data_IF_447169089739
#
_entry.id   IF_447169089739
#
_cell.length_a   1.000
_cell.length_b   1.000
_cell.length_c   1.000
_cell.angle_alpha   90.00
_cell.angle_beta   90.00
_cell.angle_gamma   90.00
#
_symmetry.space_group_name_H-M   'P 1'
#
loop_
_entity.id
_entity.type
_entity.pdbx_description
1 polymer ?
#
# COMPACT_ATOMS: atom_id res chain seq x y z
N UNK A 1 11.75 25.12 4.19
CA UNK A 1 10.58 24.29 4.27
C UNK A 1 11.06 23.70 3.15
N UNK A 2 10.21 22.26 2.82
CA UNK A 2 10.73 21.27 1.93
C UNK A 2 9.61 21.55 0.76
N UNK A 3 9.74 21.54 -0.56
CA UNK A 3 9.04 21.40 -1.46
C UNK A 3 8.26 19.65 -1.56
N UNK A 4 7.47 19.94 -2.38
CA UNK A 4 6.11 19.01 -2.55
C UNK A 4 7.21 17.90 -3.07
N UNK A 5 7.77 18.12 -3.75
CA UNK A 5 8.76 17.40 -4.77
C UNK A 5 9.85 16.43 -3.63
N UNK A 6 9.82 17.08 -3.31
CA UNK A 6 11.30 16.77 -1.63
C UNK A 6 10.22 15.81 -0.93
N UNK A 7 9.48 16.25 -0.46
CA UNK A 7 8.74 15.76 0.27
C UNK A 7 7.98 14.04 -0.29
N UNK A 8 7.49 13.88 -1.34
CA UNK A 8 7.43 12.64 -2.33
C UNK A 8 8.24 11.96 -1.91
N UNK A 9 9.99 12.71 -2.56
CA UNK A 9 11.27 11.65 -2.24
C UNK A 9 11.11 11.13 -1.31
N UNK A 10 11.07 11.84 -0.38
CA UNK A 10 11.65 11.46 1.17
C UNK A 10 9.92 10.32 1.37
N UNK A 11 9.10 10.32 1.03
CA UNK A 11 8.04 9.65 0.88
C UNK A 11 7.94 7.87 0.34
N UNK A 12 8.76 7.95 -0.37
CA UNK A 12 9.52 6.77 -1.44
C UNK A 12 10.47 6.18 -0.72
N UNK A 13 11.20 7.32 -0.69
CA UNK A 13 12.81 6.38 0.29
C UNK A 13 11.78 5.86 1.74
N UNK A 14 11.62 6.37 2.73
CA UNK A 14 10.60 5.64 3.52
C UNK A 14 9.82 4.21 3.56
N UNK A 15 8.80 4.34 2.27
CA UNK A 15 8.25 3.18 2.10
C UNK A 15 9.95 1.88 1.65
N UNK A 16 10.87 2.59 0.79
CA UNK A 16 12.01 1.68 0.46
C UNK A 16 12.37 1.34 1.47
N UNK A 17 13.13 2.24 2.34
CA UNK A 17 14.00 1.42 3.50
C UNK A 17 13.88 1.05 4.60
N UNK A 18 12.23 1.69 4.88
CA UNK A 18 11.47 1.63 6.51
C UNK A 18 10.82 0.76 6.26
N UNK A 19 9.63 0.50 5.43
CA UNK A 19 8.42 -0.16 4.97
C UNK A 19 8.96 -1.32 4.70
N UNK A 20 9.08 -1.54 3.65
CA UNK A 20 9.29 -2.99 2.71
C UNK A 20 10.89 -3.43 3.02
N UNK A 21 11.82 -2.38 3.45
CA UNK A 21 12.94 -2.76 3.63
C UNK A 21 14.17 -3.24 2.79
N UNK A 22 13.70 -2.97 1.85
CA UNK A 22 14.50 -3.82 0.34
C UNK A 22 16.13 -4.04 0.65
N UNK A 23 16.15 -5.43 0.19
CA UNK A 23 17.25 -5.75 0.46
C UNK A 23 18.15 -5.87 -1.21
N UNK A 24 19.84 -5.39 -0.49
CA UNK A 24 20.58 -5.82 -2.17
C UNK A 24 20.03 -6.82 -2.54
N UNK A 25 19.82 -7.02 -4.18
CA UNK A 25 19.65 -8.25 -4.65
C UNK A 25 18.06 -8.33 -4.91
N UNK A 26 16.93 -8.50 -3.85
CA UNK A 26 15.77 -8.69 -4.06
C UNK A 26 14.80 -7.88 -5.03
N UNK A 27 14.56 -8.68 -5.57
CA UNK A 27 13.29 -8.53 -6.60
C UNK A 27 11.86 -7.39 -5.24
N UNK A 28 11.57 -6.67 -6.39
CA UNK A 28 10.74 -6.09 -5.85
C UNK A 28 9.39 -5.61 -6.67
N UNK A 29 8.19 -6.12 -6.00
CA UNK A 29 6.90 -6.19 -6.09
C UNK A 29 5.91 -4.50 -6.33
N UNK A 30 6.15 -3.82 -7.01
CA UNK A 30 5.07 -2.47 -6.42
C UNK A 30 3.49 -2.88 -7.15
N UNK A 31 2.17 -2.49 -6.61
CA UNK A 31 1.11 -2.66 -6.50
C UNK A 31 0.74 -1.10 -6.55
N UNK A 32 0.08 -0.40 -7.76
CA UNK A 32 -0.35 0.77 -7.62
C UNK A 32 -1.36 0.82 -8.26
N UNK A 33 -2.66 2.48 -8.23
CA UNK A 33 -3.37 2.79 -9.01
C UNK A 33 -2.64 3.57 -10.06
N UNK A 34 -3.02 3.40 -11.60
CA UNK A 34 -2.42 4.03 -12.38
C UNK A 34 -2.14 5.55 -12.29
N UNK A 35 -3.25 6.30 -11.36
CA UNK A 35 -3.29 7.96 -11.29
C UNK A 35 -1.76 8.04 -10.28
N UNK A 36 -1.20 6.86 -9.46
CA UNK A 36 -0.15 7.05 -8.53
C UNK A 36 1.36 7.24 -9.70
N UNK A 37 1.49 6.87 -10.79
CA UNK A 37 1.99 7.37 -11.99
C UNK A 37 3.76 7.94 -11.66
N UNK A 38 3.67 9.02 -11.10
CA UNK A 38 4.90 10.14 -11.23
C UNK A 38 5.56 9.16 -9.00
N UNK A 39 4.54 8.90 -8.38
CA UNK A 39 5.12 8.60 -7.54
C UNK A 39 5.56 6.47 -7.35
N UNK A 40 5.22 6.09 -8.05
CA UNK A 40 5.85 4.81 -8.74
C UNK A 40 7.12 5.15 -9.11
N UNK A 41 7.45 5.94 -10.16
CA UNK A 41 8.77 5.99 -10.95
C UNK A 41 9.77 6.47 -9.59
N UNK A 42 9.27 7.28 -8.89
CA UNK A 42 9.94 7.77 -7.90
C UNK A 42 10.80 6.82 -6.83
N UNK A 43 9.47 6.10 -6.08
CA UNK A 43 9.83 4.76 -5.61
C UNK A 43 10.43 3.44 -6.30
N UNK A 44 10.92 3.21 -7.40
CA UNK A 44 11.11 2.50 -7.98
C UNK A 44 12.61 2.70 -8.60
N UNK A 45 12.93 4.30 -8.41
CA UNK A 45 14.47 4.85 -8.74
C UNK A 45 14.68 4.84 -7.14
N UNK A 46 14.30 4.69 -5.69
CA UNK A 46 14.66 4.13 -4.51
C UNK A 46 14.85 3.08 -4.13
N UNK A 47 14.11 2.32 -4.78
CA UNK A 47 14.36 0.66 -4.96
C UNK A 47 15.80 0.17 -5.91
N UNK A 48 15.93 0.59 -6.79
CA UNK A 48 17.34 0.88 -7.53
C UNK A 48 18.05 1.45 -6.71
N UNK A 49 18.32 2.26 -6.07
CA UNK A 49 19.27 3.20 -5.63
C UNK A 49 19.64 2.56 -3.89
N UNK A 50 18.81 1.29 -3.72
CA UNK A 50 18.83 0.22 -2.89
C UNK A 50 19.58 -0.77 -2.91
N UNK A 51 19.54 -1.08 -4.14
CA UNK A 51 20.22 -2.61 -4.73
C UNK A 51 19.55 -3.47 -5.45
N UNK A 52 17.93 -2.84 -5.00
CA UNK A 52 16.98 -4.26 -6.10
C UNK A 52 17.41 -4.49 -7.52
N UNK A 53 17.36 -5.94 -7.52
CA UNK A 53 17.78 -6.14 -8.45
C UNK A 53 16.77 -6.48 -9.58
N UNK A 54 15.66 -6.38 -9.51
CA UNK A 54 14.16 -5.64 -10.67
C UNK A 54 13.02 -5.30 -9.67
N UNK A 55 12.73 -4.29 -10.35
CA UNK A 55 11.23 -4.16 -9.80
C UNK A 55 10.05 -4.42 -11.16
N UNK A 56 8.57 -5.13 -10.33
CA UNK A 56 8.10 -5.30 -11.02
C UNK A 56 6.67 -4.61 -10.43
N UNK A 57 5.65 -4.43 -11.57
CA UNK A 57 4.36 -3.62 -11.34
C UNK A 57 3.76 -4.45 -11.50
N UNK A 58 2.28 -4.23 -10.65
CA UNK A 58 0.88 -4.96 -10.95
C UNK A 58 0.05 -3.66 -10.75
N UNK A 59 -0.82 -2.72 -11.90
CA UNK A 59 -1.23 -2.01 -11.97
C UNK A 59 -3.15 -1.61 -11.35
N UNK A 60 -3.55 -0.60 -10.75
CA UNK A 60 -4.88 -1.28 -10.65
C UNK A 60 -5.62 0.06 -11.23
N UNK A 61 -7.09 0.11 -11.24
CA UNK A 61 -7.72 1.05 -12.05
C UNK A 61 -9.21 0.81 -11.50
N UNK A 62 -9.52 1.43 -10.23
CA UNK A 62 -10.65 1.21 -9.72
C UNK A 62 -11.89 1.70 -10.63
N UNK A 63 -11.99 2.12 -11.49
CA UNK A 63 -13.18 2.42 -12.27
C UNK A 63 -13.18 1.22 -13.36
N UNK A 64 -12.18 0.61 -13.72
CA UNK A 64 -12.01 -0.63 -14.69
C UNK A 64 -12.70 -1.30 -13.64
N UNK A 65 -12.31 -1.99 -12.35
CA UNK A 65 -12.54 -2.50 -11.29
C UNK A 65 -14.04 -2.48 -11.81
N UNK A 66 -14.39 -1.29 -10.69
CA UNK A 66 -15.80 -1.15 -11.15
C UNK A 66 -16.84 -1.61 -12.09
N UNK A 67 -16.38 -0.79 -13.40
CA UNK A 67 -16.72 -1.46 -14.91
C UNK A 67 -17.23 -2.88 -15.12
N UNK A 68 -16.01 -3.82 -14.78
CA UNK A 68 -16.02 -5.31 -14.37
C UNK A 68 -16.98 -5.79 -13.61
N UNK A 69 -17.29 -5.63 -11.94
CA UNK A 69 -17.77 -5.56 -11.35
C UNK A 69 -19.50 -5.41 -12.09
N UNK A 70 -20.07 -4.13 -12.26
CA UNK A 70 -20.99 -3.85 -12.83
C UNK A 70 -21.60 -4.60 -14.17
N UNK A 71 -21.12 -4.99 -14.72
CA UNK A 71 -21.08 -5.33 -16.20
C UNK A 71 -21.05 -7.09 -16.58
N UNK A 72 -20.05 -7.69 -16.02
CA UNK A 72 -19.32 -9.29 -15.86
C UNK A 72 -20.72 -9.62 -15.24
N UNK A 73 -20.93 -11.14 -15.80
CA UNK A 73 -21.73 -12.09 -15.13
C UNK A 73 -20.91 -12.80 -14.11
N UNK A 74 -22.09 -13.28 -12.83
CA UNK A 74 -21.73 -13.94 -11.14
C UNK A 74 -20.51 -15.06 -11.84
N UNK A 75 -20.79 -16.03 -13.05
CA UNK A 75 -19.64 -16.96 -13.44
C UNK A 75 -18.49 -16.53 -14.28
N UNK A 76 -18.37 -15.27 -14.68
CA UNK A 76 -16.88 -14.63 -14.70
C UNK A 76 -16.37 -13.70 -13.07
N UNK A 77 -16.70 -13.48 -12.97
CA UNK A 77 -16.67 -12.80 -11.61
C UNK A 77 -15.88 -14.32 -10.53
N UNK A 78 -16.65 -15.19 -10.69
CA UNK A 78 -16.02 -15.80 -9.74
C UNK A 78 -14.78 -17.06 -10.47
N UNK A 79 -14.44 -16.62 -11.21
CA UNK A 79 -12.85 -17.05 -11.59
C UNK A 79 -11.87 -15.76 -12.07
N UNK A 80 -10.53 -16.42 -10.94
CA UNK A 80 -9.45 -15.73 -11.28
C UNK A 80 -8.68 -15.71 -12.41
N UNK A 81 -8.24 -15.26 -13.02
CA UNK A 81 -7.07 -15.38 -14.00
C UNK A 81 -5.90 -16.39 -13.17
N UNK A 82 -5.10 -17.26 -13.79
CA UNK A 82 -4.20 -18.08 -13.47
C UNK A 82 -2.99 -17.76 -13.31
N UNK A 83 -3.08 -16.78 -14.73
CA UNK A 83 -1.46 -16.24 -14.69
C UNK A 83 -1.13 -15.30 -13.63
N UNK A 84 -2.51 -14.55 -13.05
CA UNK A 84 -2.25 -13.14 -12.30
C UNK A 84 -1.80 -13.71 -11.15
N UNK A 85 -2.50 -14.78 -10.45
CA UNK A 85 -2.02 -15.94 -9.52
C UNK A 85 -0.71 -15.89 -9.19
N UNK A 86 -0.67 -16.82 -10.05
CA UNK A 86 1.26 -17.40 -10.52
C UNK A 86 2.09 -16.52 -10.70
N UNK A 87 1.88 -15.10 -11.24
CA UNK A 87 2.82 -14.28 -11.03
C UNK A 87 3.04 -13.69 -9.25
N UNK A 88 2.11 -13.61 -9.09
CA UNK A 88 2.21 -12.92 -7.34
C UNK A 88 2.30 -13.96 -6.72
N UNK A 89 2.58 -15.18 -6.73
CA UNK A 89 2.68 -16.40 -6.12
C UNK A 89 4.22 -16.78 -6.02
N UNK A 90 4.73 -16.67 -7.89
CA UNK A 90 6.36 -16.60 -8.13
C UNK A 90 7.01 -15.72 -7.39
N UNK A 91 6.30 -14.75 -7.45
CA UNK A 91 7.40 -13.05 -6.79
C UNK A 91 7.34 -13.26 -5.47
N UNK A 92 6.64 -13.45 -4.44
CA UNK A 92 6.24 -13.93 -2.95
C UNK A 92 7.48 -15.23 -2.47
N UNK A 93 7.16 -16.38 -3.25
CA UNK A 93 8.28 -17.76 -3.57
C UNK A 93 9.59 -17.14 -3.02
N UNK A 94 9.95 -16.48 -4.41
CA UNK A 94 11.81 -15.60 -4.32
C UNK A 94 11.67 -14.51 -3.57
N UNK A 95 11.01 -14.43 -2.58
CA UNK A 95 11.48 -13.13 -1.42
C UNK A 95 11.28 -11.79 -1.99
N UNK A 96 10.05 -11.46 -2.96
CA UNK A 96 10.24 -10.27 -3.32
C UNK A 96 9.95 -9.14 -2.24
N UNK A 97 10.03 -8.24 -1.97
CA UNK A 97 9.44 -7.09 -1.37
C UNK A 97 8.27 -6.23 -2.02
N UNK A 98 7.04 -6.52 -1.38
CA UNK A 98 5.60 -6.16 -1.67
C UNK A 98 5.71 -4.56 -1.20
N UNK A 99 5.43 -3.42 -2.12
CA UNK A 99 4.59 -2.38 -2.08
C UNK A 99 3.77 -2.01 -2.92
N UNK A 100 2.68 -2.07 -1.75
CA UNK A 100 1.18 -1.64 -2.45
C UNK A 100 0.94 -0.30 -2.09
N UNK A 101 0.99 0.62 -2.99
CA UNK A 101 0.47 2.32 -2.96
C UNK A 101 -1.23 1.83 -3.73
N UNK A 102 -2.05 2.47 -1.95
CA UNK A 102 -3.53 2.17 -2.45
C UNK A 102 -4.05 3.67 -2.01
N UNK A 103 -5.40 3.68 -2.84
CA UNK A 103 -6.15 4.80 -2.33
C UNK A 103 -7.76 4.04 -1.30
N UNK A 104 -8.33 4.97 -1.83
CA UNK A 104 -9.41 4.59 -0.10
C UNK A 104 -10.61 3.63 -0.73
N UNK A 105 -10.52 3.94 -2.01
CA UNK A 105 -12.00 3.04 -3.46
C UNK A 105 -13.22 3.98 -2.52
N UNK A 106 -13.22 4.74 -2.21
CA UNK A 106 -14.37 5.97 -1.79
C UNK A 106 -14.85 5.87 -3.55
N UNK A 107 -16.56 5.43 -3.09
CA UNK A 107 -17.32 5.38 -4.60
C UNK A 107 -17.13 3.97 -5.36
N UNK A 108 -16.12 3.25 -4.74
CA UNK A 108 -15.60 2.01 -6.20
C UNK A 108 -17.22 0.89 -6.01
N UNK A 109 -17.64 1.45 -4.95
CA UNK A 109 -18.57 -0.11 -5.10
C UNK A 109 -20.06 0.48 -4.88
N UNK A 110 -20.44 1.93 -5.25
CA UNK A 110 -21.67 2.40 -5.76
C UNK A 110 -22.04 1.97 -7.12
N UNK A 111 -23.91 1.45 -6.39
CA UNK A 111 -24.70 0.54 -7.67
C UNK A 111 -23.96 -0.76 -7.94
N UNK A 112 -22.75 -1.25 -7.55
CA UNK A 112 -22.72 -2.65 -7.58
C UNK A 112 -23.49 -3.22 -6.33
N UNK A 113 -23.92 -4.40 -6.93
CA UNK A 113 -24.68 -5.86 -6.15
C UNK A 113 -23.73 -6.36 -5.41
N UNK A 114 -23.85 -5.98 -4.01
CA UNK A 114 -23.23 -6.38 -3.05
C UNK A 114 -22.82 -8.24 -3.08
N UNK A 115 -23.75 -9.20 -3.40
CA UNK A 115 -23.07 -10.30 -3.86
C UNK A 115 -22.15 -10.71 -4.96
N UNK A 116 -22.10 -9.40 -5.65
CA UNK A 116 -20.96 -9.67 -6.72
C UNK A 116 -19.83 -9.35 -6.11
N UNK A 117 -19.54 -8.09 -5.24
CA UNK A 117 -18.62 -7.49 -4.96
C UNK A 117 -17.75 -8.47 -3.68
N UNK A 118 -18.87 -9.57 -2.78
CA UNK A 118 -18.38 -10.70 -2.25
C UNK A 118 -17.95 -12.25 -2.41
N UNK A 119 -18.70 -12.07 -3.80
CA UNK A 119 -17.89 -13.15 -4.77
C UNK A 119 -16.78 -12.59 -5.52
N UNK A 120 -16.34 -11.83 -5.54
CA UNK A 120 -15.33 -11.16 -6.12
C UNK A 120 -14.44 -11.40 -5.31
N UNK A 121 -14.26 -10.88 -4.04
CA UNK A 121 -13.51 -10.76 -2.80
C UNK A 121 -13.12 -12.22 -2.57
N UNK A 122 -13.97 -13.26 -2.34
CA UNK A 122 -13.69 -14.31 -1.67
C UNK A 122 -13.06 -15.23 -3.43
N UNK A 123 -13.25 -14.73 -4.28
CA UNK A 123 -12.54 -15.54 -5.85
C UNK A 123 -11.10 -15.10 -5.79
N UNK A 124 -10.76 -14.08 -5.44
CA UNK A 124 -9.59 -13.18 -5.34
C UNK A 124 -8.70 -13.95 -3.82
N UNK A 125 -9.77 -14.22 -2.98
CA UNK A 125 -8.70 -14.36 -1.56
C UNK A 125 -8.37 -16.00 -1.60
N UNK A 126 -9.52 -16.51 -2.31
CA UNK A 126 -9.13 -17.93 -3.05
C UNK A 126 -7.70 -18.07 -3.72
N UNK A 127 -8.19 -17.86 -4.79
CA UNK A 127 -7.28 -17.69 -5.52
C UNK A 127 -5.31 -16.96 -5.19
N UNK A 128 -5.71 -16.13 -4.26
CA UNK A 128 -4.42 -15.66 -4.12
C UNK A 128 -4.35 -15.65 -2.59
N UNK A 129 -4.16 -17.02 -2.32
CA UNK A 129 -3.95 -17.52 -0.55
C UNK A 129 -2.74 -17.78 -0.40
N UNK A 130 -1.56 -18.49 -1.58
CA UNK A 130 -0.32 -18.56 -1.06
C UNK A 130 0.29 -17.03 -0.95
N UNK A 131 0.20 -16.09 -1.85
CA UNK A 131 0.31 -14.52 -1.79
C UNK A 131 0.49 -13.96 -0.63
N UNK A 132 -1.32 -13.97 -0.13
CA UNK A 132 -1.22 -13.94 1.50
C UNK A 132 -1.00 -14.08 2.40
N UNK A 133 -0.42 -15.19 2.46
CA UNK A 133 -0.03 -16.00 3.37
C UNK A 133 1.66 -15.76 3.55
N UNK A 134 2.65 -15.51 2.29
CA UNK A 134 3.52 -15.10 2.78
C UNK A 134 3.19 -13.53 3.18
N UNK A 135 2.94 -12.98 3.02
CA UNK A 135 2.33 -11.88 3.52
C UNK A 135 2.65 -11.69 5.29
N UNK A 136 1.22 -12.03 5.55
CA UNK A 136 0.49 -12.61 6.57
C UNK A 136 1.18 -13.27 7.57
N UNK A 137 2.22 -14.50 6.82
CA UNK A 137 3.15 -14.61 8.08
C UNK A 137 4.65 -14.23 7.91
N UNK A 138 4.55 -13.06 7.55
CA UNK A 138 6.38 -12.03 7.46
C UNK A 138 6.88 -13.04 6.83
N UNK A 139 7.01 -13.78 5.49
CA UNK A 139 7.31 -14.32 5.15
C UNK A 139 8.54 -13.58 3.89
N UNK A 140 8.09 -12.45 3.42
CA UNK A 140 8.38 -11.81 2.53
C UNK A 140 7.76 -10.35 3.29
N UNK A 141 8.87 -9.48 3.17
CA UNK A 141 8.76 -7.52 3.55
C UNK A 141 7.16 -7.08 3.11
N UNK A 142 6.67 -6.03 3.66
CA UNK A 142 5.84 -5.83 3.01
C UNK A 142 5.19 -4.32 3.52
N UNK A 143 4.81 -3.31 2.69
CA UNK A 143 4.23 -1.94 2.99
C UNK A 143 3.08 -1.56 1.81
N UNK A 144 2.46 -0.96 3.00
CA UNK A 144 1.21 -0.39 2.29
C UNK A 144 1.51 1.47 2.13
N UNK A 145 1.58 2.48 1.02
CA UNK A 145 1.42 3.94 0.80
C UNK A 145 -0.10 4.49 0.61
N UNK A 146 0.04 5.43 1.25
CA UNK A 146 -1.76 5.89 1.04
C UNK A 146 -1.14 7.09 -0.65
N UNK A 147 -2.23 7.62 -1.54
CA UNK A 147 -2.40 7.90 -2.26
C UNK A 147 -3.98 8.49 -2.72
N UNK A 148 -3.40 9.69 -2.00
CA UNK A 148 -5.00 10.15 -2.26
C UNK A 148 -5.46 10.59 -3.53
N UNK A 149 -7.02 10.21 -3.33
CA UNK A 149 -7.81 10.77 -4.44
C UNK A 149 -8.40 11.88 -4.26
N UNK A 150 -9.39 12.74 -5.24
CA UNK A 150 -10.22 14.12 -5.24
C UNK A 150 -10.89 13.36 -4.43
N UNK A 151 -11.80 12.54 -4.70
CA UNK A 151 -13.20 11.93 -3.77
C UNK A 151 -12.68 12.00 -2.07
N UNK A 152 -11.62 11.32 -2.27
CA UNK A 152 -11.23 11.48 -0.70
C UNK A 152 -10.82 12.70 0.33
N UNK A 153 -10.06 13.64 -0.82
CA UNK A 153 -10.07 14.64 -0.36
C UNK A 153 -11.03 15.57 0.02
N UNK A 154 -11.69 15.20 -1.50
CA UNK A 154 -13.22 16.37 -1.11
C UNK A 154 -13.98 15.64 0.17
N UNK A 155 -14.37 14.70 0.87
CA UNK A 155 -15.05 14.09 1.96
C UNK A 155 -13.90 14.93 2.90
N UNK A 156 -12.65 14.43 3.26
CA UNK A 156 -12.31 15.47 4.34
C UNK A 156 -12.28 16.65 4.11
N UNK A 157 -12.22 17.33 3.32
CA UNK A 157 -11.88 18.65 3.22
C UNK A 157 -13.28 19.59 2.30
N UNK A 158 -15.04 19.22 2.98
CA UNK A 158 -15.56 19.95 2.22
C UNK A 158 -15.48 21.25 2.39
N UNK A 159 -16.22 21.78 1.12
CA UNK A 159 -15.75 23.68 0.83
C UNK A 159 -14.51 23.59 0.11
N UNK A 160 -13.43 22.83 -0.10
CA UNK A 160 -12.36 23.23 -0.61
C UNK A 160 -12.29 23.26 -1.91
N UNK A 161 -11.83 23.50 -2.99
CA UNK A 161 -11.47 23.81 -4.24
C UNK A 161 -10.60 22.07 -4.27
N UNK A 162 -10.77 21.81 -5.36
CA UNK A 162 -9.88 20.13 -5.64
C UNK A 162 -8.69 19.84 -5.30
N UNK A 163 -7.85 21.10 -6.17
CA UNK A 163 -6.18 21.29 -5.81
C UNK A 163 -6.09 21.21 -4.26
N UNK A 164 -6.89 22.31 -3.73
CA UNK A 164 -6.26 22.44 -2.42
C UNK A 164 -6.60 21.48 -0.99
N UNK A 165 -7.52 20.74 -1.53
CA UNK A 165 -7.98 19.76 -0.95
C UNK A 165 -6.86 18.56 -1.27
N UNK A 166 -6.91 18.39 -2.15
CA UNK A 166 -5.80 17.59 -2.40
C UNK A 166 -4.46 17.49 -1.70
N UNK A 167 -4.40 19.10 -2.07
CA UNK A 167 -2.87 19.36 -1.47
C UNK A 167 -3.06 18.99 0.15
N UNK A 168 -3.94 19.48 0.76
CA UNK A 168 -4.20 19.56 2.17
C UNK A 168 -4.22 17.35 2.93
N UNK A 169 -4.64 17.10 2.21
CA UNK A 169 -4.68 15.86 2.13
C UNK A 169 -3.44 15.15 2.14
N UNK A 170 -2.28 15.48 1.04
CA UNK A 170 -0.54 15.47 1.38
C UNK A 170 -0.38 15.61 2.35
N UNK A 171 -0.26 16.91 3.07
CA UNK A 171 -0.02 17.52 3.96
C UNK A 171 0.18 16.94 5.09
N UNK A 172 -1.41 16.24 5.44
CA UNK A 172 -1.59 15.51 6.30
C UNK A 172 -1.09 13.72 6.15
N UNK A 173 -0.67 13.57 5.28
CA UNK A 173 -0.16 11.77 4.96
C UNK A 173 1.44 12.45 4.88
N UNK A 174 1.41 13.65 4.70
CA UNK A 174 3.15 13.59 5.32
C UNK A 174 3.68 13.77 6.57
N UNK A 175 2.44 14.72 7.39
CA UNK A 175 2.93 14.98 8.30
C UNK A 175 2.58 13.15 9.13
N UNK A 176 1.47 12.75 8.91
CA UNK A 176 0.98 11.19 9.45
C UNK A 176 2.79 10.32 9.40
N UNK A 177 3.31 10.16 8.16
CA UNK A 177 4.38 9.45 7.98
C UNK A 177 5.84 9.89 8.49
N UNK A 178 5.63 11.26 9.27
CA UNK A 178 6.84 12.11 9.62
C UNK A 178 7.92 12.57 8.41
N UNK A 179 7.33 12.36 7.27
CA UNK A 179 8.13 12.80 6.27
C UNK A 179 8.18 14.53 6.25
N UNK A 180 7.73 15.56 6.88
CA UNK A 180 7.88 16.87 7.29
C UNK A 180 9.56 16.96 8.12
N UNK A 181 10.11 15.90 8.88
CA UNK A 181 11.22 15.66 9.67
C UNK A 181 12.52 16.28 8.77
N UNK A 182 13.61 16.49 9.64
CA UNK A 182 14.87 16.27 8.75
C UNK A 182 14.65 14.75 8.44
N UNK A 183 15.29 13.99 8.85
CA UNK A 183 15.37 12.75 8.93
C UNK A 183 14.03 11.95 8.79
N UNK A 184 13.50 11.56 8.10
CA UNK A 184 12.21 10.55 8.41
C UNK A 184 13.03 9.08 8.72
N UNK A 185 13.83 8.36 8.32
CA UNK A 185 14.30 7.21 8.14
C UNK A 185 14.75 7.37 9.56
N UNK A 186 15.33 8.09 10.34
CA UNK A 186 15.83 8.29 11.55
C UNK A 186 14.47 8.20 12.30
N UNK A 187 14.03 9.30 12.39
CA UNK A 187 12.51 9.15 12.79
C UNK A 187 11.62 8.09 13.26
N UNK A 188 11.60 7.54 12.52
CA UNK A 188 11.18 5.99 12.21
C UNK A 188 11.81 5.31 13.14
N UNK A 189 13.21 4.79 12.77
CA UNK A 189 14.45 4.13 14.02
C UNK A 189 13.84 4.21 15.39
N UNK A 190 14.09 5.98 15.77
CA UNK A 190 13.65 6.14 16.84
C UNK A 190 12.02 5.33 17.47
N UNK A 191 11.44 5.70 16.28
CA UNK A 191 10.07 5.21 16.70
C UNK A 191 9.80 3.50 17.25
N UNK A 192 11.03 2.83 16.23
CA UNK A 192 10.80 1.62 16.49
C UNK A 192 11.35 1.57 17.81
N UNK A 193 12.01 1.29 18.12
CA UNK A 193 13.08 1.47 19.60
C UNK A 193 11.81 1.79 20.49
N UNK A 194 11.12 3.05 20.53
CA UNK A 194 10.28 3.20 21.34
C UNK A 194 9.18 2.09 21.35
N UNK A 195 8.59 1.78 20.40
CA UNK A 195 7.48 1.00 20.32
C UNK A 195 7.84 -0.55 21.31
N UNK A 196 9.16 -1.09 20.64
CA UNK A 196 9.96 -1.77 21.32
C UNK A 196 10.38 -2.69 22.88
N UNK A 197 10.42 -0.88 23.17
CA UNK A 197 10.53 -1.11 24.61
C UNK A 197 9.30 -0.93 25.19
N UNK A 198 8.10 -0.71 24.76
CA UNK A 198 6.40 -0.55 24.99
C UNK A 198 6.01 -1.93 25.13
N UNK A 199 6.44 -2.60 24.02
CA UNK A 199 6.53 -4.45 23.63
C UNK A 199 6.88 -4.79 25.29
N UNK A 200 8.06 -4.83 25.05
CA UNK A 200 9.09 -5.23 26.38
C UNK A 200 8.16 -4.71 27.70
N UNK A 201 8.15 -3.57 27.84
CA UNK A 201 7.58 -3.32 29.01
C UNK A 201 6.23 -4.21 29.38
N UNK A 202 4.77 -4.40 28.34
CA UNK A 202 3.88 -5.04 28.30
C UNK A 202 3.93 -6.24 28.52
N UNK A 203 4.73 -7.10 28.14
CA UNK A 203 5.22 -8.60 28.05
C UNK A 203 5.98 -9.07 29.27
N UNK A 204 7.06 -8.13 30.00
CA UNK A 204 7.16 -8.42 31.42
C UNK A 204 5.90 -8.30 32.24
N UNK A 205 5.45 -7.50 32.29
CA UNK A 205 3.94 -7.47 33.38
C UNK A 205 2.92 -8.42 32.75
N UNK A 206 3.04 -9.07 31.73
CA UNK A 206 2.17 -10.25 31.58
C UNK A 206 0.20 -10.04 32.21
N UNK A 207 -0.05 -9.05 31.64
CA UNK A 207 -1.51 -9.00 31.76
C UNK A 207 -2.64 -9.98 31.58
N UNK A 208 -3.29 -10.86 32.05
CA UNK A 208 -4.25 -11.04 31.67
C UNK A 208 -5.62 -10.87 30.99
N UNK A 209 -5.43 -9.55 30.85
CA UNK A 209 -6.96 -8.35 30.18
C UNK A 209 -6.12 -7.31 29.79
N UNK A 210 -6.33 -6.67 28.60
CA UNK A 210 -6.39 -5.32 28.53
C UNK A 210 -7.70 -4.75 28.33
N UNK A 211 -7.92 -3.36 29.20
CA UNK A 211 -9.59 -2.78 28.90
C UNK A 211 -9.17 -1.64 27.87
N UNK A 212 -10.17 -1.59 26.73
CA UNK A 212 -9.55 -0.37 25.71
C UNK A 212 -11.06 0.75 26.05
#
# INVERSE_FOLDING_TARGET
MKTFAQKLEKYAELAVKVGANVQKGQEVLIKAPIDAGELVRIVTEKAYEAGAKRVFFNWTDDKLDHLRLKHASETVISEYPVWKANKLEDLVKRGAACIDIRTTGIGMMDGIDPKKAALDQETMWRALNTYYDYRMSDRVSWTILIFPTVEWAKKLFPGKIRELAVADLWEVIFKMTRVDCDDPVQAWEDHKKTLANKVSFLNKKKYKRLHY
#
